data_IF_307584740811
#
_entry.id   IF_307584740811
#
_cell.length_a   1.000
_cell.length_b   1.000
_cell.length_c   1.000
_cell.angle_alpha   90.00
_cell.angle_beta   90.00
_cell.angle_gamma   90.00
#
_symmetry.space_group_name_H-M   'P 1'
#
loop_
_entity.id
_entity.type
_entity.pdbx_description
1 polymer ?
#
# COMPACT_ATOMS: atom_id res chain seq x y z
N UNK A 1 5.93 -18.13 -47.94
CA UNK A 1 4.62 -16.84 -47.49
C UNK A 1 5.04 -16.31 -45.97
N UNK A 2 6.06 -15.38 -46.15
CA UNK A 2 5.81 -14.07 -46.82
C UNK A 2 5.10 -13.20 -45.82
N UNK A 3 5.77 -11.72 -45.38
CA UNK A 3 5.48 -10.94 -45.14
C UNK A 3 4.54 -11.02 -43.82
N UNK A 4 5.08 -9.64 -42.72
CA UNK A 4 5.28 -8.84 -42.74
C UNK A 4 6.03 -8.41 -41.61
N UNK A 5 7.31 -7.96 -41.51
CA UNK A 5 8.08 -7.15 -40.59
C UNK A 5 8.18 -5.55 -40.91
N UNK A 6 7.94 -4.36 -40.33
CA UNK A 6 7.75 -3.23 -40.55
C UNK A 6 8.64 -2.43 -39.49
N UNK A 7 10.01 -2.37 -39.77
CA UNK A 7 10.88 -1.33 -39.25
C UNK A 7 10.14 0.26 -39.92
N UNK A 8 9.84 0.91 -39.17
CA UNK A 8 9.35 2.19 -38.67
C UNK A 8 11.04 3.38 -38.76
N UNK A 9 11.80 3.16 -39.74
CA UNK A 9 13.14 4.84 -39.52
C UNK A 9 12.17 6.03 -39.74
N UNK A 10 12.45 6.89 -39.43
CA UNK A 10 12.53 8.72 -39.77
C UNK A 10 13.41 9.30 -40.77
N UNK A 11 13.65 9.32 -42.12
CA UNK A 11 14.16 9.84 -42.97
C UNK A 11 14.65 11.53 -42.66
N UNK A 12 15.61 11.49 -42.58
CA UNK A 12 16.63 12.60 -43.20
C UNK A 12 16.00 13.78 -44.46
N UNK A 13 15.68 14.66 -43.23
CA UNK A 13 15.50 15.97 -44.01
C UNK A 13 16.25 16.90 -43.56
N UNK A 14 17.62 17.21 -44.72
CA UNK A 14 18.56 18.55 -44.78
C UNK A 14 18.14 19.42 -45.03
N UNK A 15 17.92 20.92 -43.96
CA UNK A 15 18.00 22.19 -44.50
C UNK A 15 19.11 22.66 -43.77
N UNK A 16 20.33 23.44 -44.62
CA UNK A 16 20.73 24.51 -45.36
C UNK A 16 21.18 25.41 -44.19
N UNK A 17 22.40 25.23 -43.80
CA UNK A 17 23.10 26.35 -43.19
C UNK A 17 23.15 27.30 -44.59
N UNK A 18 22.77 28.22 -43.74
CA UNK A 18 23.18 29.85 -44.07
C UNK A 18 23.67 30.54 -42.86
N UNK A 19 24.86 30.23 -43.54
CA UNK A 19 26.14 31.25 -42.80
C UNK A 19 26.18 32.59 -42.91
N UNK A 20 25.88 33.49 -42.55
CA UNK A 20 26.45 34.60 -42.97
C UNK A 20 26.96 35.30 -41.40
N UNK A 21 28.48 35.82 -41.67
CA UNK A 21 28.81 36.40 -40.49
C UNK A 21 28.23 37.88 -40.01
N UNK A 22 28.64 38.90 -39.02
CA UNK A 22 28.56 39.90 -38.57
C UNK A 22 28.93 40.30 -37.22
N UNK A 23 29.87 40.01 -36.78
CA UNK A 23 30.27 41.25 -35.78
C UNK A 23 29.98 41.83 -34.72
N UNK A 24 30.52 41.24 -33.53
CA UNK A 24 31.08 42.27 -32.39
C UNK A 24 30.14 43.27 -32.35
N UNK A 25 29.72 42.96 -30.43
CA UNK A 25 29.17 44.12 -29.61
C UNK A 25 27.59 44.28 -29.53
N UNK A 26 27.37 43.69 -28.86
CA UNK A 26 26.33 44.72 -27.51
C UNK A 26 26.25 44.23 -26.71
N UNK A 27 26.92 44.57 -25.30
CA UNK A 27 27.17 44.14 -24.28
C UNK A 27 25.71 43.04 -23.52
N UNK A 28 26.41 41.82 -23.05
CA UNK A 28 25.45 41.22 -22.09
C UNK A 28 24.53 42.29 -21.33
N UNK A 29 23.32 42.05 -21.43
CA UNK A 29 22.33 43.07 -20.88
C UNK A 29 22.81 41.83 -20.19
N UNK A 30 23.01 41.58 -18.28
CA UNK A 30 22.35 41.14 -17.07
C UNK A 30 20.82 41.17 -17.31
N UNK A 31 20.25 40.11 -17.80
CA UNK A 31 18.41 40.48 -17.39
C UNK A 31 18.79 39.46 -15.92
N UNK A 32 18.59 40.88 -15.11
CA UNK A 32 17.85 40.93 -14.11
C UNK A 32 16.87 40.01 -13.49
N UNK A 33 16.46 39.23 -13.82
CA UNK A 33 15.12 38.57 -13.78
C UNK A 33 14.53 38.98 -12.21
N UNK A 34 13.23 39.72 -12.98
CA UNK A 34 12.35 40.30 -11.79
C UNK A 34 11.73 39.39 -10.98
N UNK A 35 11.55 40.00 -9.91
CA UNK A 35 10.52 39.04 -8.65
C UNK A 35 9.18 38.52 -9.47
N UNK A 36 8.69 37.37 -8.91
CA UNK A 36 7.50 36.83 -9.96
C UNK A 36 6.24 38.06 -9.99
N UNK A 37 5.83 38.39 -10.75
CA UNK A 37 4.83 39.83 -10.47
C UNK A 37 3.73 39.80 -9.57
N UNK A 38 3.39 38.47 -9.61
CA UNK A 38 2.14 38.28 -8.69
C UNK A 38 1.87 36.89 -7.99
N UNK A 39 1.80 37.04 -6.40
CA UNK A 39 2.26 35.54 -5.74
C UNK A 39 0.95 34.71 -6.47
N UNK A 40 1.78 33.20 -6.54
CA UNK A 40 0.28 31.91 -6.32
C UNK A 40 0.64 31.05 -5.38
N UNK A 41 0.10 30.54 -5.46
CA UNK A 41 0.03 28.90 -4.75
C UNK A 41 1.03 28.25 -5.24
N UNK A 42 2.01 27.60 -4.97
CA UNK A 42 2.20 25.93 -5.13
C UNK A 42 1.92 25.01 -5.63
N UNK A 43 2.39 24.96 -6.71
CA UNK A 43 1.40 23.72 -8.16
C UNK A 43 1.92 22.54 -7.15
N UNK A 44 0.95 21.98 -6.10
CA UNK A 44 0.50 20.24 -5.88
C UNK A 44 1.59 20.15 -4.12
N UNK A 45 1.08 19.06 -3.42
CA UNK A 45 1.56 19.51 -2.24
C UNK A 45 3.03 18.37 -1.94
N UNK A 46 4.16 19.08 -1.22
CA UNK A 46 5.37 18.74 -1.55
C UNK A 46 5.50 16.96 -0.26
N UNK A 47 4.35 17.26 0.45
CA UNK A 47 4.31 15.52 1.23
C UNK A 47 4.42 14.21 0.31
N UNK A 48 3.93 14.24 -0.87
CA UNK A 48 3.46 13.51 -1.78
C UNK A 48 4.47 13.11 -3.06
N UNK A 49 5.73 13.84 -2.43
CA UNK A 49 7.04 13.39 -3.32
C UNK A 49 7.54 12.25 -2.32
N UNK A 50 8.51 10.90 -3.61
CA UNK A 50 8.30 11.28 -4.39
C UNK A 50 7.46 10.45 -5.41
N UNK A 51 6.85 11.04 -6.29
CA UNK A 51 5.40 10.65 -7.09
C UNK A 51 6.24 9.30 -7.89
N UNK A 52 6.54 8.75 -7.53
CA UNK A 52 6.81 7.18 -7.86
C UNK A 52 5.72 6.18 -7.78
N UNK A 53 5.95 5.06 -8.67
CA UNK A 53 4.63 4.27 -8.29
C UNK A 53 5.16 3.30 -7.06
N UNK A 54 4.12 3.07 -6.61
CA UNK A 54 4.19 2.21 -5.20
C UNK A 54 4.57 0.88 -5.29
N UNK A 55 5.52 0.77 -4.00
CA UNK A 55 6.31 -0.84 -4.28
C UNK A 55 5.32 -1.85 -3.93
N UNK A 56 4.78 -1.63 -3.31
CA UNK A 56 3.41 -2.84 -3.00
C UNK A 56 2.06 -2.42 -3.36
N UNK A 57 1.06 -3.92 -3.75
CA UNK A 57 0.14 -3.43 -5.02
C UNK A 57 -1.34 -3.09 -3.86
N UNK A 58 -0.66 -3.61 -1.86
CA UNK A 58 -1.70 -3.49 -1.30
C UNK A 58 -1.07 -2.42 -0.35
N UNK A 59 -2.21 -1.70 0.33
CA UNK A 59 -2.34 -0.44 1.37
C UNK A 59 -1.23 -1.05 2.48
N UNK A 60 0.00 -0.47 3.20
CA UNK A 60 0.46 -0.69 4.16
C UNK A 60 0.13 0.67 4.66
N UNK A 61 -0.73 0.19 6.23
CA UNK A 61 -0.77 0.78 7.26
C UNK A 61 0.18 0.85 8.16
N UNK A 62 0.96 2.46 8.33
CA UNK A 62 1.76 2.62 9.15
C UNK A 62 1.90 3.05 10.67
N UNK A 63 0.59 3.89 11.03
CA UNK A 63 -0.14 3.80 12.04
C UNK A 63 -1.31 3.61 12.63
N UNK A 64 -1.68 2.74 13.31
CA UNK A 64 -2.57 2.12 13.62
C UNK A 64 -3.72 3.22 14.84
N UNK A 65 -4.75 3.00 15.21
CA UNK A 65 -5.00 3.43 16.40
C UNK A 65 -4.24 3.50 17.28
N UNK A 66 -5.13 4.69 18.56
CA UNK A 66 -4.39 4.27 19.93
C UNK A 66 -4.41 3.10 20.77
N UNK A 67 -4.17 2.37 21.25
CA UNK A 67 -4.88 1.09 22.07
C UNK A 67 -5.23 1.86 23.03
N UNK A 68 -6.83 1.64 24.09
CA UNK A 68 -7.37 1.88 25.05
C UNK A 68 -7.82 0.38 25.73
N UNK A 69 -6.83 0.04 27.13
CA UNK A 69 -7.13 -0.83 27.77
C UNK A 69 -8.56 -0.98 28.39
N UNK A 70 -9.12 -0.46 28.13
CA UNK A 70 -10.73 -0.78 29.37
C UNK A 70 -11.58 -1.01 28.10
N UNK A 71 -11.63 -1.24 26.30
CA UNK A 71 -12.28 -1.68 25.54
C UNK A 71 -11.80 -3.04 25.32
N UNK A 72 -12.62 -4.05 25.21
CA UNK A 72 -12.55 -5.79 24.57
C UNK A 72 -11.42 -5.82 23.38
N UNK A 73 -10.76 -6.58 23.21
CA UNK A 73 -9.85 -6.60 22.65
C UNK A 73 -10.86 -6.67 20.58
N UNK A 74 -10.24 -6.05 19.48
CA UNK A 74 -10.92 -5.66 18.82
C UNK A 74 -10.01 -5.87 17.22
N UNK A 75 -10.06 -5.92 16.34
CA UNK A 75 -9.38 -6.10 15.26
C UNK A 75 -9.70 -4.70 14.95
N UNK A 76 -8.06 -4.34 14.20
CA UNK A 76 -8.12 -2.64 13.90
C UNK A 76 -8.19 -2.26 12.47
N UNK A 77 -8.18 -3.35 11.49
CA UNK A 77 -8.14 -3.15 10.04
C UNK A 77 -8.53 -4.56 9.36
N UNK A 78 -9.48 -4.85 8.38
CA UNK A 78 -10.23 -5.28 7.51
C UNK A 78 -9.42 -5.27 6.05
N UNK A 79 -9.68 -6.11 5.20
CA UNK A 79 -8.93 -5.92 3.55
C UNK A 79 -10.44 -5.92 2.94
N UNK A 80 -10.57 -5.47 2.26
CA UNK A 80 -11.76 -5.61 0.90
C UNK A 80 -11.06 -5.25 -0.29
N UNK A 81 -11.92 -5.49 -1.51
CA UNK A 81 -12.07 -5.58 -2.71
C UNK A 81 -13.00 -4.26 -3.25
N UNK A 82 -12.77 -3.20 -3.92
CA UNK A 82 -13.73 -2.00 -4.85
C UNK A 82 -13.87 -2.53 -5.83
N UNK A 83 -15.91 -3.21 -5.40
CA UNK A 83 -16.19 -3.94 -6.89
C UNK A 83 -17.16 -2.77 -7.48
N UNK A 84 -17.41 -1.70 -6.87
CA UNK A 84 -18.13 -0.91 -7.75
C UNK A 84 -18.83 0.66 -7.00
N UNK A 85 -19.18 1.50 -7.99
CA UNK A 85 -19.83 2.45 -6.91
C UNK A 85 -20.93 2.90 -7.74
N UNK A 86 -22.43 3.42 -6.86
CA UNK A 86 -23.52 3.80 -7.08
C UNK A 86 -24.02 5.13 -6.22
N UNK A 87 -25.27 5.39 -6.34
CA UNK A 87 -25.58 6.43 -5.59
C UNK A 87 -26.73 5.96 -4.57
N UNK A 88 -26.60 6.35 -3.69
CA UNK A 88 -27.78 6.24 -2.66
C UNK A 88 -28.51 7.64 -2.51
N UNK A 89 -30.01 7.66 -2.37
CA UNK A 89 -30.98 8.65 -1.63
C UNK A 89 -31.07 8.27 -0.52
N UNK A 90 -30.58 9.58 0.68
CA UNK A 90 -31.29 9.45 1.64
C UNK A 90 -31.47 10.52 2.19
N UNK A 91 -32.71 10.15 3.02
CA UNK A 91 -33.18 11.78 4.09
C UNK A 91 -31.95 12.35 5.03
N UNK A 92 -31.82 13.49 4.95
CA UNK A 92 -30.58 14.31 5.49
C UNK A 92 -30.95 14.81 6.59
N UNK A 93 -30.69 14.19 8.22
CA UNK A 93 -31.20 14.48 8.93
C UNK A 93 -29.46 15.29 9.84
N UNK A 94 -29.40 16.62 9.32
CA UNK A 94 -28.85 17.20 10.21
C UNK A 94 -28.92 18.58 10.39
N UNK A 95 -29.26 19.18 11.38
CA UNK A 95 -29.51 20.36 11.86
C UNK A 95 -29.00 21.54 11.88
N UNK A 96 -29.49 22.54 11.21
CA UNK A 96 -28.07 23.78 10.67
C UNK A 96 -28.08 23.66 9.45
N UNK A 97 -28.27 22.53 8.80
CA UNK A 97 -28.10 22.37 6.82
C UNK A 97 -29.27 23.04 6.28
N UNK A 98 -28.93 23.81 5.34
CA UNK A 98 -29.75 24.08 4.02
C UNK A 98 -30.90 22.93 4.08
N UNK A 99 -30.51 21.32 3.68
CA UNK A 99 -30.84 20.33 3.22
C UNK A 99 -31.52 19.67 3.85
N UNK A 100 -31.84 20.44 5.32
CA UNK A 100 -32.74 19.44 6.53
C UNK A 100 -33.99 18.76 6.09
N UNK A 101 -34.21 17.81 6.27
CA UNK A 101 -35.21 16.75 6.26
C UNK A 101 -35.81 16.88 4.19
N UNK A 102 -34.33 16.59 4.02
CA UNK A 102 -34.54 16.59 2.29
C UNK A 102 -33.73 15.31 1.66
N UNK A 103 -34.54 14.69 0.69
CA UNK A 103 -33.71 13.81 0.11
C UNK A 103 -32.11 14.20 -0.44
N UNK A 104 -31.17 13.81 -0.68
CA UNK A 104 -30.27 14.03 -1.11
C UNK A 104 -29.36 12.72 -1.97
N UNK A 105 -28.63 12.62 -2.82
CA UNK A 105 -28.08 11.79 -3.63
C UNK A 105 -26.96 11.92 -3.32
N UNK A 106 -26.19 10.88 -3.01
CA UNK A 106 -24.93 10.91 -2.42
C UNK A 106 -24.03 9.61 -3.10
N UNK A 107 -23.08 9.92 -3.80
CA UNK A 107 -22.08 8.95 -4.35
C UNK A 107 -21.23 8.14 -3.33
N UNK A 108 -21.77 6.84 -3.33
CA UNK A 108 -21.06 4.98 -2.57
C UNK A 108 -20.18 4.60 -3.18
N UNK A 109 -19.15 4.19 -2.84
CA UNK A 109 -17.91 3.17 -3.04
C UNK A 109 -18.48 1.28 -2.50
N UNK A 110 -18.95 0.59 -3.09
CA UNK A 110 -19.07 -0.68 -2.74
C UNK A 110 -18.12 -1.34 -2.67
N UNK A 111 -17.59 -1.81 -1.45
CA UNK A 111 -16.40 -2.58 -1.29
C UNK A 111 -16.78 -4.13 -0.53
N UNK A 112 -16.43 -5.14 -1.62
CA UNK A 112 -17.01 -6.49 -1.34
C UNK A 112 -15.81 -7.16 -0.15
N UNK A 113 -15.74 -7.39 1.27
CA UNK A 113 -15.09 -7.51 2.70
C UNK A 113 -15.46 -9.27 2.97
N UNK A 114 -14.71 -10.20 1.69
CA UNK A 114 -14.56 -12.04 1.86
C UNK A 114 -14.54 -12.04 3.36
N UNK A 115 -14.79 -13.36 4.07
CA UNK A 115 -14.28 -13.51 5.51
C UNK A 115 -12.62 -13.51 5.57
N UNK A 116 -12.18 -12.98 6.67
CA UNK A 116 -10.64 -13.46 6.45
C UNK A 116 -10.54 -14.31 7.59
N UNK A 117 -9.34 -15.27 6.76
CA UNK A 117 -8.62 -16.10 7.73
C UNK A 117 -7.44 -16.21 8.57
N UNK A 118 -7.46 -15.82 9.71
CA UNK A 118 -6.04 -15.75 11.05
C UNK A 118 -5.52 -17.25 10.63
N UNK A 119 -4.26 -16.81 10.05
CA UNK A 119 -3.35 -17.57 10.17
C UNK A 119 -2.27 -17.69 10.99
N UNK A 120 -2.11 -16.95 11.94
CA UNK A 120 -0.91 -16.81 12.97
C UNK A 120 -1.21 -15.15 13.95
N UNK A 121 0.16 -15.36 14.69
CA UNK A 121 0.05 -14.15 16.05
C UNK A 121 1.71 -13.61 15.80
N UNK A 122 2.06 -12.62 15.81
CA UNK A 122 3.18 -11.56 15.76
C UNK A 122 3.07 -11.07 16.79
N UNK A 123 3.97 -11.52 17.78
CA UNK A 123 4.33 -10.47 18.83
C UNK A 123 6.05 -9.35 18.64
N UNK A 124 5.58 -8.06 18.96
CA UNK A 124 6.42 -6.77 18.88
C UNK A 124 6.78 -6.52 20.38
N UNK A 125 8.28 -6.09 20.27
CA UNK A 125 8.64 -5.49 21.49
C UNK A 125 9.21 -4.36 21.53
N UNK A 126 9.21 -3.36 22.40
CA UNK A 126 9.98 -2.35 22.44
C UNK A 126 10.94 -2.27 22.81
N UNK A 127 11.79 -1.61 21.76
CA UNK A 127 13.41 -1.63 21.81
C UNK A 127 13.46 0.21 22.22
N UNK A 128 14.62 0.52 22.20
CA UNK A 128 14.97 2.10 22.28
C UNK A 128 15.21 2.59 20.61
N UNK A 129 15.26 1.30 19.86
CA UNK A 129 15.30 1.78 18.32
C UNK A 129 14.02 1.27 17.65
N UNK A 130 12.99 1.67 18.73
CA UNK A 130 11.89 1.00 18.25
C UNK A 130 11.11 -0.17 18.07
N UNK A 131 10.08 -0.71 17.86
CA UNK A 131 9.32 -1.92 17.68
C UNK A 131 10.11 -2.98 17.02
N UNK A 132 10.25 -3.95 17.58
CA UNK A 132 11.22 -5.10 17.15
C UNK A 132 9.80 -6.48 17.27
N UNK A 133 9.90 -7.19 15.99
CA UNK A 133 9.12 -8.55 16.00
C UNK A 133 10.18 -9.51 16.80
N UNK A 134 9.49 -10.04 17.90
CA UNK A 134 10.13 -11.33 18.62
C UNK A 134 9.44 -12.54 18.48
N UNK A 135 9.05 -13.04 18.12
CA UNK A 135 8.36 -14.60 17.70
C UNK A 135 7.13 -14.23 16.63
N UNK A 136 6.57 -15.29 15.82
CA UNK A 136 5.88 -15.62 14.91
C UNK A 136 5.09 -16.40 15.08
N UNK A 137 4.01 -16.80 15.86
CA UNK A 137 3.28 -18.31 15.95
C UNK A 137 2.41 -18.08 15.11
N UNK A 138 2.48 -19.33 14.79
CA UNK A 138 1.29 -19.69 13.36
C UNK A 138 0.15 -20.91 13.62
N UNK A 139 -0.83 -21.13 12.83
CA UNK A 139 -1.63 -22.12 13.03
C UNK A 139 -1.09 -23.20 12.75
N UNK A 140 -1.71 -24.48 13.18
CA UNK A 140 -0.90 -25.93 12.69
C UNK A 140 -1.30 -26.18 11.34
N UNK A 141 -2.53 -26.06 11.17
CA UNK A 141 -2.97 -26.05 9.66
C UNK A 141 -3.13 -25.09 8.83
N UNK A 142 -2.31 -24.84 8.18
CA UNK A 142 -2.44 -23.85 6.95
C UNK A 142 -3.30 -24.34 5.59
N UNK A 143 -3.80 -23.36 4.98
CA UNK A 143 -4.51 -23.91 3.54
C UNK A 143 -4.11 -23.58 2.59
N UNK A 144 -3.88 -24.34 1.52
CA UNK A 144 -3.10 -23.92 0.18
C UNK A 144 -3.08 -22.42 -0.16
N UNK A 145 -3.79 -21.98 -0.03
CA UNK A 145 -3.69 -20.49 -0.79
C UNK A 145 -3.07 -19.64 0.48
N UNK A 146 -2.85 -19.88 1.57
CA UNK A 146 -1.29 -19.48 2.13
C UNK A 146 -0.36 -19.39 1.86
N UNK A 147 -0.47 -20.85 1.64
CA UNK A 147 0.97 -21.69 1.09
C UNK A 147 1.75 -20.76 0.15
N UNK A 148 0.30 -20.47 -1.02
CA UNK A 148 0.78 -19.67 -2.71
C UNK A 148 1.66 -18.80 -2.48
N UNK A 149 1.41 -18.01 -1.49
CA UNK A 149 2.42 -16.34 -1.27
C UNK A 149 3.47 -16.84 -1.04
N UNK A 150 4.13 -17.65 -0.73
CA UNK A 150 4.73 -17.89 -0.75
C UNK A 150 6.35 -18.47 -1.81
N UNK A 151 5.47 -18.55 -2.68
CA UNK A 151 5.79 -19.22 -4.25
C UNK A 151 5.64 -18.43 -5.54
N UNK A 152 6.65 -17.84 -6.29
CA UNK A 152 6.14 -17.44 -7.31
C UNK A 152 5.77 -17.92 -8.56
N UNK A 153 5.98 -19.13 -8.53
CA UNK A 153 5.14 -20.13 -9.60
C UNK A 153 4.59 -21.13 -8.79
N UNK A 154 3.51 -21.72 -8.34
CA UNK A 154 3.01 -22.74 -7.21
C UNK A 154 2.90 -23.80 -8.07
N UNK A 155 2.59 -24.07 -9.30
CA UNK A 155 2.31 -25.53 -9.68
C UNK A 155 3.69 -25.73 -10.15
N UNK A 156 4.53 -25.30 -10.48
CA UNK A 156 5.95 -25.63 -10.74
C UNK A 156 6.97 -26.19 -9.59
N UNK A 157 6.33 -26.13 -8.23
CA UNK A 157 6.93 -25.88 -7.02
C UNK A 157 6.70 -27.53 -6.70
N UNK A 158 7.73 -27.83 -5.58
CA UNK A 158 7.28 -29.16 -4.82
C UNK A 158 6.15 -28.96 -3.51
N UNK A 159 5.64 -27.49 -3.37
CA UNK A 159 5.03 -27.24 -2.39
C UNK A 159 5.40 -27.42 -0.78
N UNK A 160 6.89 -27.11 -0.59
CA UNK A 160 7.26 -27.56 0.47
C UNK A 160 6.87 -27.10 1.80
N UNK A 161 6.24 -25.71 1.51
CA UNK A 161 6.01 -24.98 3.12
C UNK A 161 5.66 -25.43 4.18
N UNK A 162 5.64 -24.86 5.20
CA UNK A 162 5.33 -25.29 6.64
C UNK A 162 5.24 -26.85 6.74
N UNK A 163 6.14 -27.75 5.90
CA UNK A 163 5.91 -29.15 5.97
C UNK A 163 6.53 -29.06 7.21
N UNK A 164 8.01 -29.07 7.92
CA UNK A 164 8.55 -29.49 8.59
C UNK A 164 7.67 -28.71 10.03
N UNK A 165 6.90 -27.38 10.13
CA UNK A 165 6.41 -27.08 11.05
C UNK A 165 5.48 -27.75 11.35
N UNK A 166 4.36 -28.02 10.10
CA UNK A 166 3.62 -29.35 11.07
C UNK A 166 3.79 -30.49 11.56
N UNK A 167 5.30 -31.21 10.89
CA UNK A 167 5.23 -32.21 11.49
C UNK A 167 6.10 -32.03 13.15
N UNK A 168 6.81 -31.06 13.40
CA UNK A 168 6.80 -30.11 14.69
C UNK A 168 6.04 -30.07 15.54
N UNK A 169 4.99 -29.63 15.17
CA UNK A 169 3.93 -29.67 16.05
C UNK A 169 3.11 -30.31 16.23
N UNK A 170 3.10 -31.60 14.95
CA UNK A 170 2.68 -32.83 15.40
C UNK A 170 3.35 -33.75 16.34
N UNK A 171 4.33 -33.69 16.44
CA UNK A 171 5.46 -34.73 17.55
C UNK A 171 5.72 -34.09 18.77
N UNK A 172 5.50 -32.49 19.01
CA UNK A 172 6.07 -31.92 20.11
C UNK A 172 4.43 -31.69 21.04
N UNK A 173 3.25 -32.22 19.93
CA UNK A 173 1.89 -32.06 20.87
C UNK A 173 1.44 -30.30 21.24
N UNK A 174 1.75 -29.39 20.20
CA UNK A 174 1.69 -28.14 20.76
C UNK A 174 2.37 -27.14 21.88
N UNK A 175 3.27 -28.24 22.43
CA UNK A 175 3.84 -27.38 23.35
C UNK A 175 4.98 -26.46 23.30
N UNK A 176 5.89 -26.65 22.01
CA UNK A 176 6.30 -25.76 21.42
C UNK A 176 5.81 -24.14 21.05
N UNK A 177 4.32 -24.59 20.83
CA UNK A 177 3.62 -23.34 20.45
C UNK A 177 3.13 -22.66 21.67
N UNK A 178 2.83 -22.99 23.08
CA UNK A 178 2.22 -22.82 23.98
C UNK A 178 3.41 -21.99 24.90
N UNK A 179 4.70 -22.34 24.71
CA UNK A 179 5.78 -21.78 25.08
C UNK A 179 5.96 -20.33 24.33
N UNK A 180 5.77 -20.08 23.11
CA UNK A 180 5.83 -19.47 22.12
C UNK A 180 5.33 -17.95 22.25
N UNK A 181 3.42 -18.61 22.63
CA UNK A 181 2.67 -17.73 22.96
C UNK A 181 3.06 -17.29 24.66
N UNK A 182 3.29 -17.91 25.94
CA UNK A 182 3.53 -17.53 27.25
C UNK A 182 4.54 -16.48 26.88
N UNK A 183 5.91 -16.40 25.80
CA UNK A 183 6.99 -15.76 25.55
C UNK A 183 6.08 -14.01 25.01
N UNK A 184 5.36 -14.58 23.88
CA UNK A 184 4.72 -13.56 23.95
C UNK A 184 3.93 -12.06 25.01
N UNK A 185 3.05 -13.27 25.88
CA UNK A 185 2.47 -12.87 27.02
C UNK A 185 3.42 -12.10 28.05
N UNK A 186 4.54 -12.30 27.89
CA UNK A 186 5.42 -12.24 29.48
C UNK A 186 5.96 -10.17 28.39
N UNK A 187 6.37 -10.66 27.16
CA UNK A 187 7.34 -9.65 26.57
C UNK A 187 6.77 -8.65 25.75
N UNK A 188 5.54 -9.12 24.90
CA UNK A 188 5.20 -8.06 23.93
C UNK A 188 4.29 -7.09 24.38
N UNK A 189 4.40 -6.14 24.45
CA UNK A 189 3.88 -4.78 24.21
C UNK A 189 2.72 -4.73 23.07
N UNK A 190 2.42 -4.97 21.89
CA UNK A 190 1.94 -4.90 20.91
C UNK A 190 1.85 -6.21 19.73
N UNK A 191 0.29 -6.77 19.59
CA UNK A 191 0.08 -7.82 19.18
C UNK A 191 -0.76 -8.28 18.42
N UNK A 192 0.06 -7.73 16.70
CA UNK A 192 -1.22 -7.71 15.98
C UNK A 192 -1.24 -9.28 15.16
N UNK A 193 -2.35 -9.77 14.55
CA UNK A 193 -2.62 -11.03 14.02
C UNK A 193 -3.11 -10.43 12.13
#
# INVERSE_FOLDING_TARGET
MVLASLLCQPLVQKEICFRYPLTDRHTDCQENMSHRKYEAPRHGSLGFLPRKRAARHRGKVKSFPKDDPKKPVHLTATMGYKAGMTHIVRDLERPGSKMHKREVVEAVSIIETPPLIVVGVVGYVETPRGLRTLTTVWANHLSDEVKRRFYKNWYRSKKKAFTRYAKKAAENGGKSTQRELERIKKYCTVVPI
#
